data_IF_816788334832
#
_entry.id   IF_816788334832
#
_cell.length_a   1.000
_cell.length_b   1.000
_cell.length_c   1.000
_cell.angle_alpha   90.00
_cell.angle_beta   90.00
_cell.angle_gamma   90.00
#
_symmetry.space_group_name_H-M   'P 1'
#
loop_
_entity.id
_entity.type
_entity.pdbx_description
1 polymer ?
#
# COMPACT_ATOMS: atom_id res chain seq x y z
N UNK A 1 18.07 -41.52 -53.13
CA UNK A 1 18.49 -41.25 -52.06
C UNK A 1 18.88 -42.09 -51.39
N UNK A 2 19.88 -42.42 -50.64
CA UNK A 2 20.09 -43.89 -49.86
C UNK A 2 19.98 -43.35 -48.21
N UNK A 3 19.76 -43.94 -47.35
CA UNK A 3 19.65 -43.31 -45.90
C UNK A 3 20.52 -42.96 -45.66
N UNK A 4 21.89 -43.16 -46.16
CA UNK A 4 22.99 -42.63 -46.02
C UNK A 4 23.35 -41.11 -46.68
N UNK A 5 22.70 -41.14 -47.61
CA UNK A 5 23.44 -39.70 -48.23
C UNK A 5 21.73 -38.72 -47.72
N UNK A 6 21.17 -39.19 -46.94
CA UNK A 6 20.31 -38.03 -46.00
C UNK A 6 20.56 -37.96 -44.45
N UNK A 7 21.67 -38.91 -44.02
CA UNK A 7 21.78 -39.03 -42.81
C UNK A 7 23.35 -37.65 -43.22
N UNK A 8 24.22 -37.86 -44.15
CA UNK A 8 25.12 -37.14 -44.41
C UNK A 8 24.69 -35.42 -44.66
N UNK A 9 23.45 -35.20 -45.52
CA UNK A 9 22.76 -33.96 -45.72
C UNK A 9 21.79 -33.57 -44.19
N UNK A 10 21.54 -34.43 -43.38
CA UNK A 10 20.74 -33.78 -42.13
C UNK A 10 21.95 -33.08 -41.51
N UNK A 11 23.04 -33.92 -41.22
CA UNK A 11 24.52 -33.77 -40.79
C UNK A 11 25.23 -32.31 -41.47
N UNK A 12 25.09 -32.29 -42.58
CA UNK A 12 25.89 -31.02 -43.38
C UNK A 12 24.45 -29.43 -42.71
N UNK A 13 23.53 -29.90 -42.69
CA UNK A 13 22.58 -28.83 -42.35
C UNK A 13 22.92 -28.32 -40.87
N UNK A 14 23.02 -29.74 -39.91
CA UNK A 14 22.77 -29.19 -38.11
C UNK A 14 23.91 -28.69 -38.03
N UNK A 15 25.36 -28.84 -38.22
CA UNK A 15 26.37 -28.73 -38.11
C UNK A 15 27.06 -27.15 -37.63
N UNK A 16 26.35 -25.78 -38.09
CA UNK A 16 27.02 -24.93 -38.65
C UNK A 16 26.33 -23.89 -36.99
N UNK A 17 25.17 -24.74 -37.16
CA UNK A 17 24.37 -23.93 -35.94
C UNK A 17 24.50 -25.05 -34.81
N UNK A 18 24.78 -26.24 -34.82
CA UNK A 18 25.05 -26.90 -33.25
C UNK A 18 26.62 -26.25 -32.94
N UNK A 19 27.38 -26.23 -33.53
CA UNK A 19 29.29 -25.68 -33.47
C UNK A 19 29.05 -24.21 -33.22
N UNK A 20 28.33 -23.82 -33.71
CA UNK A 20 28.22 -22.13 -33.07
C UNK A 20 27.27 -22.47 -31.46
N UNK A 21 26.44 -22.98 -31.49
CA UNK A 21 25.33 -22.95 -30.38
C UNK A 21 26.31 -23.15 -29.07
N UNK A 22 27.35 -24.41 -29.15
CA UNK A 22 28.09 -25.24 -28.80
C UNK A 22 29.20 -24.41 -28.17
N UNK A 23 29.77 -23.52 -29.01
CA UNK A 23 30.64 -22.80 -29.08
C UNK A 23 30.48 -21.50 -27.61
N UNK A 24 29.30 -20.87 -28.17
CA UNK A 24 28.68 -19.89 -27.18
C UNK A 24 28.05 -20.33 -25.62
N UNK A 25 27.57 -21.30 -25.64
CA UNK A 25 27.44 -22.23 -24.55
C UNK A 25 28.90 -22.53 -23.62
N UNK A 26 29.99 -23.00 -24.27
CA UNK A 26 30.73 -22.97 -23.43
C UNK A 26 31.65 -21.82 -23.00
N UNK A 27 31.83 -20.81 -23.22
CA UNK A 27 31.64 -20.01 -22.66
C UNK A 27 30.28 -19.25 -21.54
N UNK A 28 29.20 -19.79 -21.41
CA UNK A 28 28.57 -19.21 -20.52
C UNK A 28 28.03 -19.87 -19.58
N UNK A 29 29.20 -18.93 -18.47
CA UNK A 29 29.05 -19.71 -17.22
C UNK A 29 28.89 -18.70 -16.16
N UNK A 30 28.56 -19.34 -14.85
CA UNK A 30 28.13 -18.44 -13.75
C UNK A 30 28.83 -18.66 -12.52
N UNK A 31 29.38 -18.32 -11.79
CA UNK A 31 30.23 -17.88 -10.21
C UNK A 31 28.88 -18.58 -9.52
N UNK A 32 28.89 -19.74 -8.76
CA UNK A 32 28.07 -20.24 -7.36
C UNK A 32 28.54 -19.51 -5.92
N UNK A 33 27.93 -19.53 -5.08
CA UNK A 33 28.26 -19.32 -3.81
C UNK A 33 30.19 -19.32 -3.44
N UNK A 34 29.99 -20.62 -3.85
CA UNK A 34 31.13 -21.12 -3.45
C UNK A 34 32.09 -20.49 -4.45
N UNK A 35 32.03 -19.78 -5.25
CA UNK A 35 33.46 -19.66 -6.42
C UNK A 35 33.56 -20.52 -7.67
N UNK A 36 32.40 -21.80 -7.65
CA UNK A 36 32.68 -22.93 -8.53
C UNK A 36 32.38 -22.04 -9.92
N UNK A 37 32.79 -22.34 -10.81
CA UNK A 37 32.12 -22.08 -11.85
C UNK A 37 30.96 -23.26 -12.46
N UNK A 38 29.76 -22.73 -13.24
CA UNK A 38 28.62 -23.78 -13.53
C UNK A 38 28.15 -22.89 -15.09
N UNK A 39 28.59 -24.15 -15.88
CA UNK A 39 27.44 -23.80 -16.91
C UNK A 39 26.09 -23.41 -17.14
N UNK A 40 25.73 -22.61 -17.23
CA UNK A 40 24.30 -22.02 -17.39
C UNK A 40 23.45 -22.83 -18.28
N UNK A 41 22.20 -22.98 -18.52
CA UNK A 41 21.52 -24.03 -19.07
C UNK A 41 21.67 -23.42 -20.90
N UNK A 42 21.29 -23.78 -21.39
CA UNK A 42 20.88 -23.36 -23.36
C UNK A 42 20.36 -22.53 -23.42
N UNK A 43 19.58 -22.87 -22.91
CA UNK A 43 17.98 -21.99 -22.84
C UNK A 43 18.21 -20.26 -22.54
N UNK A 44 19.18 -19.92 -21.92
CA UNK A 44 19.37 -18.30 -21.53
C UNK A 44 20.47 -17.87 -22.40
N UNK A 45 20.96 -18.46 -23.30
CA UNK A 45 21.41 -18.06 -24.69
C UNK A 45 20.71 -17.22 -25.52
N UNK A 46 19.42 -17.50 -25.50
CA UNK A 46 18.66 -17.07 -26.29
C UNK A 46 17.75 -15.77 -25.58
N UNK A 47 17.92 -15.71 -24.55
CA UNK A 47 17.28 -15.08 -23.13
C UNK A 47 18.27 -13.81 -23.74
N UNK A 48 17.40 -12.45 -23.96
CA UNK A 48 17.72 -11.19 -24.19
C UNK A 48 17.56 -10.15 -23.03
N UNK A 49 18.59 -9.44 -22.66
CA UNK A 49 19.09 -8.88 -21.20
C UNK A 49 18.74 -7.36 -21.88
N UNK A 50 18.10 -6.60 -21.71
CA UNK A 50 17.30 -5.36 -21.63
C UNK A 50 18.25 -4.59 -20.87
N UNK A 51 18.76 -4.88 -20.13
CA UNK A 51 19.84 -3.94 -19.17
C UNK A 51 21.12 -3.78 -19.86
N UNK A 52 21.49 -4.33 -21.05
CA UNK A 52 23.09 -4.73 -21.76
C UNK A 52 22.72 -3.93 -22.99
N UNK A 53 23.59 -3.49 -23.75
CA UNK A 53 23.71 -3.00 -24.67
C UNK A 53 23.51 -3.88 -25.84
N UNK A 54 22.89 -3.93 -27.06
CA UNK A 54 22.19 -4.85 -28.14
C UNK A 54 23.73 -5.74 -28.68
N UNK A 55 24.93 -4.93 -28.54
CA UNK A 55 25.99 -5.80 -29.18
C UNK A 55 26.80 -6.94 -28.01
N UNK A 56 26.57 -6.84 -26.77
CA UNK A 56 26.43 -7.57 -25.64
C UNK A 56 25.43 -9.21 -25.87
N UNK A 57 24.56 -8.96 -26.78
CA UNK A 57 23.60 -9.87 -26.91
C UNK A 57 24.30 -10.79 -27.41
N UNK A 58 24.67 -12.00 -27.03
CA UNK A 58 24.81 -13.47 -27.73
C UNK A 58 23.83 -13.76 -28.79
N UNK A 59 22.62 -13.48 -28.72
CA UNK A 59 22.05 -13.72 -29.45
C UNK A 59 22.31 -13.08 -31.35
N UNK A 60 22.43 -11.89 -30.89
CA UNK A 60 22.83 -11.07 -32.25
C UNK A 60 24.15 -11.61 -33.39
N UNK A 61 24.92 -12.34 -31.99
CA UNK A 61 25.98 -12.83 -33.17
C UNK A 61 25.81 -14.20 -33.02
N UNK A 62 24.72 -15.01 -32.86
CA UNK A 62 24.46 -15.54 -33.25
C UNK A 62 23.85 -15.74 -34.83
N UNK A 63 23.28 -14.71 -34.62
CA UNK A 63 22.09 -14.35 -36.37
C UNK A 63 23.10 -13.52 -37.93
N UNK A 64 24.39 -13.47 -37.30
CA UNK A 64 24.91 -13.46 -38.13
C UNK A 64 26.22 -14.30 -38.51
N UNK A 65 26.96 -15.44 -37.32
CA UNK A 65 27.37 -16.13 -37.51
C UNK A 65 27.16 -17.34 -38.22
N UNK A 66 26.40 -17.57 -38.11
CA UNK A 66 25.31 -19.04 -37.98
C UNK A 66 25.47 -18.90 -39.66
N UNK A 67 24.64 -18.06 -40.52
CA UNK A 67 24.28 -17.86 -41.70
C UNK A 67 25.36 -17.46 -42.28
N UNK A 68 26.64 -16.88 -41.83
CA UNK A 68 27.81 -16.99 -42.15
C UNK A 68 28.78 -18.31 -42.86
N UNK A 69 28.84 -18.89 -41.45
CA UNK A 69 29.34 -20.13 -41.89
C UNK A 69 28.36 -21.05 -42.70
N UNK A 70 26.97 -20.82 -42.84
CA UNK A 70 26.45 -21.71 -43.65
C UNK A 70 26.90 -20.90 -45.14
N UNK A 71 26.79 -20.02 -45.53
CA UNK A 71 27.66 -19.10 -46.58
C UNK A 71 29.15 -19.65 -47.02
N UNK A 72 29.77 -19.96 -46.30
CA UNK A 72 31.27 -20.90 -46.31
C UNK A 72 31.17 -22.10 -46.54
N UNK A 73 30.26 -22.93 -45.99
CA UNK A 73 29.95 -24.43 -46.32
C UNK A 73 29.31 -24.85 -47.76
N UNK A 74 28.29 -24.22 -48.11
CA UNK A 74 27.83 -24.44 -49.08
C UNK A 74 28.26 -23.49 -50.60
N UNK A 75 28.84 -22.40 -50.17
CA UNK A 75 29.94 -21.97 -51.00
C UNK A 75 31.16 -22.91 -51.61
N UNK A 76 31.79 -23.46 -50.33
CA UNK A 76 32.77 -24.57 -50.66
C UNK A 76 32.25 -25.74 -51.49
N UNK A 77 31.09 -26.29 -51.46
CA UNK A 77 30.24 -27.50 -51.87
C UNK A 77 30.00 -26.51 -53.49
N UNK A 78 29.38 -25.27 -53.93
CA UNK A 78 29.00 -24.87 -54.86
C UNK A 78 30.32 -24.79 -55.84
N UNK A 79 31.05 -23.95 -55.21
CA UNK A 79 32.38 -23.46 -56.38
C UNK A 79 33.74 -25.02 -56.30
N UNK A 80 33.31 -25.82 -55.76
CA UNK A 80 33.82 -27.30 -56.06
C UNK A 80 33.88 -27.44 -57.56
N UNK A 81 35.25 -27.90 -57.85
CA UNK A 81 35.85 -28.10 -59.30
C UNK A 81 35.90 -26.77 -60.20
N UNK A 82 35.23 -25.60 -59.68
CA UNK A 82 34.75 -24.44 -60.41
C UNK A 82 36.41 -23.47 -60.66
N UNK A 83 36.98 -22.50 -61.61
CA UNK A 83 37.68 -22.20 -61.61
C UNK A 83 37.40 -20.40 -61.60
N UNK A 84 38.17 -19.49 -60.93
CA UNK A 84 37.71 -18.06 -60.86
C UNK A 84 37.83 -17.85 -62.66
N UNK A 85 36.87 -16.89 -63.02
CA UNK A 85 36.89 -16.25 -64.27
C UNK A 85 36.32 -14.72 -63.96
N UNK A 86 36.60 -13.75 -64.24
CA UNK A 86 36.78 -12.42 -64.20
C UNK A 86 35.86 -11.93 -65.15
N UNK A 87 35.44 -12.75 -66.55
CA UNK A 87 34.72 -12.28 -67.70
C UNK A 87 33.45 -11.69 -67.05
N UNK A 88 32.67 -10.87 -67.89
CA UNK A 88 31.15 -10.89 -67.80
C UNK A 88 30.49 -11.94 -67.46
N UNK A 89 31.10 -13.27 -67.92
CA UNK A 89 30.11 -14.38 -68.29
C UNK A 89 30.78 -15.05 -66.74
N UNK A 90 31.33 -15.48 -66.54
CA UNK A 90 32.10 -16.00 -65.24
C UNK A 90 31.51 -15.22 -64.37
N UNK A 91 31.12 -13.83 -64.39
CA UNK A 91 30.44 -13.22 -63.10
C UNK A 91 28.86 -13.98 -63.07
N UNK A 92 28.31 -14.03 -64.39
CA UNK A 92 27.33 -14.53 -64.30
C UNK A 92 26.82 -15.80 -63.53
N UNK A 93 27.56 -16.99 -63.85
CA UNK A 93 27.96 -18.13 -63.84
C UNK A 93 28.40 -18.29 -62.23
N UNK A 94 29.32 -17.75 -61.35
CA UNK A 94 29.57 -16.98 -59.86
C UNK A 94 28.20 -17.14 -59.30
N UNK A 95 27.42 -15.75 -59.87
CA UNK A 95 25.95 -15.68 -59.28
C UNK A 95 25.05 -16.56 -59.29
N UNK A 96 24.93 -17.47 -60.58
CA UNK A 96 24.08 -18.88 -60.51
C UNK A 96 24.29 -20.25 -59.34
N UNK A 97 25.74 -19.90 -59.47
CA UNK A 97 26.19 -21.61 -58.66
C UNK A 97 25.84 -21.35 -57.23
N UNK A 98 26.28 -19.46 -57.22
CA UNK A 98 26.69 -19.34 -55.75
C UNK A 98 24.94 -18.54 -55.06
N UNK A 99 23.73 -19.30 -55.90
CA UNK A 99 22.75 -18.65 -55.61
C UNK A 99 22.25 -19.03 -54.32
N UNK A 100 22.45 -20.25 -53.73
CA UNK A 100 22.07 -20.62 -52.37
C UNK A 100 23.25 -20.23 -50.77
N UNK A 101 24.55 -20.23 -51.23
CA UNK A 101 25.44 -19.70 -49.97
C UNK A 101 25.10 -18.08 -50.31
N UNK A 102 24.57 -17.08 -51.31
CA UNK A 102 24.24 -15.83 -51.20
C UNK A 102 22.99 -15.85 -50.65
N UNK A 103 21.95 -16.67 -50.66
CA UNK A 103 20.86 -16.29 -49.89
C UNK A 103 21.02 -16.51 -48.37
N UNK A 104 21.73 -17.95 -47.82
CA UNK A 104 22.23 -17.49 -47.27
C UNK A 104 22.79 -16.35 -45.81
N UNK A 105 23.82 -16.42 -46.76
CA UNK A 105 24.44 -14.61 -46.53
C UNK A 105 23.44 -13.41 -46.09
N UNK A 106 22.82 -13.73 -46.75
CA UNK A 106 21.96 -12.30 -46.64
C UNK A 106 21.03 -12.46 -46.02
N UNK A 107 20.75 -13.91 -45.12
CA UNK A 107 19.79 -13.94 -43.98
C UNK A 107 20.74 -13.04 -42.36
N UNK A 108 21.74 -12.93 -42.41
CA UNK A 108 22.56 -12.25 -42.10
C UNK A 108 21.66 -11.00 -41.28
N UNK A 109 20.87 -9.96 -42.34
CA UNK A 109 20.55 -8.66 -42.38
C UNK A 109 19.01 -8.98 -41.22
N UNK A 110 18.22 -10.05 -41.78
CA UNK A 110 16.99 -10.01 -41.36
C UNK A 110 17.25 -10.83 -40.16
N UNK A 111 17.75 -11.49 -39.88
CA UNK A 111 17.86 -12.06 -38.36
C UNK A 111 18.91 -10.99 -37.41
N UNK A 112 19.59 -10.21 -37.91
CA UNK A 112 20.04 -9.42 -36.36
C UNK A 112 19.12 -8.29 -36.54
N UNK A 113 18.43 -7.83 -37.64
CA UNK A 113 17.54 -6.65 -37.64
C UNK A 113 16.18 -7.41 -37.01
N UNK A 114 15.65 -8.65 -36.95
CA UNK A 114 14.44 -9.11 -36.01
C UNK A 114 15.19 -8.81 -34.26
N UNK A 115 16.54 -9.56 -33.86
CA UNK A 115 17.46 -9.87 -32.79
C UNK A 115 17.17 -8.08 -32.07
N UNK A 116 17.71 -7.10 -33.11
CA UNK A 116 17.53 -5.78 -32.64
C UNK A 116 16.24 -5.16 -31.92
N UNK A 117 15.42 -5.85 -32.96
CA UNK A 117 13.71 -5.00 -32.50
C UNK A 117 13.61 -5.80 -31.35
N UNK A 118 14.09 -7.05 -31.21
CA UNK A 118 12.81 -7.80 -29.92
C UNK A 118 13.52 -7.48 -28.58
N UNK A 119 15.33 -7.14 -28.82
CA UNK A 119 15.70 -6.61 -27.61
C UNK A 119 15.18 -5.45 -27.63
N UNK A 120 15.11 -3.99 -28.32
CA UNK A 120 14.26 -2.73 -28.55
C UNK A 120 12.98 -2.91 -27.49
N UNK A 121 12.58 -4.18 -27.68
CA UNK A 121 11.08 -3.89 -27.01
C UNK A 121 11.42 -4.73 -26.16
N UNK A 122 12.07 -4.99 -25.81
CA UNK A 122 12.18 -5.61 -24.20
C UNK A 122 13.11 -4.36 -22.97
N UNK A 123 13.66 -3.89 -23.85
CA UNK A 123 14.35 -2.66 -23.41
C UNK A 123 12.90 -1.13 -23.02
N UNK A 124 12.30 -1.22 -24.00
CA UNK A 124 11.16 -0.43 -24.01
C UNK A 124 9.85 -1.01 -22.76
N UNK A 125 10.13 -2.26 -22.58
CA UNK A 125 8.76 -2.93 -21.57
C UNK A 125 9.74 -2.44 -20.18
N UNK A 126 10.94 -2.84 -19.54
CA UNK A 126 11.43 -2.64 -19.00
C UNK A 126 11.83 -1.00 -18.00
N UNK A 127 12.06 -0.59 -19.40
CA UNK A 127 11.84 0.80 -19.05
C UNK A 127 10.69 1.56 -18.59
N UNK A 128 9.62 1.07 -18.99
CA UNK A 128 8.06 1.49 -18.52
C UNK A 128 8.12 0.68 -17.06
N UNK A 129 8.34 -0.26 -16.85
CA UNK A 129 8.14 -0.74 -15.38
C UNK A 129 9.25 -0.16 -14.53
N UNK A 130 10.31 0.18 -14.55
CA UNK A 130 11.06 0.67 -13.79
C UNK A 130 10.44 2.45 -13.73
N UNK A 131 9.99 3.13 -14.55
CA UNK A 131 9.14 4.49 -15.06
C UNK A 131 7.97 4.35 -14.10
N UNK A 132 6.93 3.52 -14.26
CA UNK A 132 5.99 3.33 -13.10
C UNK A 132 6.45 2.90 -12.18
N UNK A 133 7.31 2.47 -11.42
CA UNK A 133 7.77 2.16 -10.24
C UNK A 133 7.93 3.39 -9.43
N UNK A 134 8.76 3.36 -10.40
CA UNK A 134 8.85 5.25 -9.80
C UNK A 134 8.13 6.08 -9.62
N UNK A 135 7.25 6.58 -10.49
CA UNK A 135 6.32 7.29 -10.60
C UNK A 135 5.45 6.79 -9.78
N UNK A 136 4.66 5.95 -9.00
CA UNK A 136 4.29 5.13 -7.95
C UNK A 136 5.07 5.92 -6.63
N UNK A 137 6.26 5.73 -6.53
CA UNK A 137 6.75 6.17 -5.72
C UNK A 137 6.73 7.49 -5.48
N UNK A 138 6.78 7.99 -6.14
CA UNK A 138 6.96 9.94 -6.32
C UNK A 138 5.71 10.37 -5.94
N UNK A 139 3.99 9.93 -6.59
CA UNK A 139 3.46 9.97 -6.21
C UNK A 139 3.14 10.14 -4.91
N UNK A 140 3.41 8.31 -4.65
CA UNK A 140 2.86 8.07 -2.88
C UNK A 140 3.66 8.99 -2.08
N UNK A 141 4.62 9.48 -1.77
CA UNK A 141 5.64 10.36 -1.20
C UNK A 141 4.97 12.04 -1.56
N UNK A 142 4.90 12.32 -2.65
CA UNK A 142 3.94 13.80 -3.06
C UNK A 142 2.80 13.66 -2.30
N UNK A 143 1.88 12.71 -2.37
CA UNK A 143 0.72 12.39 -1.64
C UNK A 143 0.35 12.78 -0.18
N UNK A 144 1.56 11.85 0.49
CA UNK A 144 1.76 12.13 1.84
C UNK A 144 2.28 13.47 2.33
N UNK A 145 3.00 13.61 1.89
CA UNK A 145 3.31 15.08 2.12
C UNK A 145 2.73 16.36 2.03
N UNK A 146 1.86 16.44 0.98
CA UNK A 146 0.70 17.31 0.47
C UNK A 146 -0.46 16.93 1.68
N UNK A 147 -0.49 16.14 2.04
CA UNK A 147 -1.48 15.53 3.31
C UNK A 147 -1.13 16.14 4.58
N UNK A 148 0.58 16.58 5.23
CA UNK A 148 0.95 17.09 6.24
C UNK A 148 0.37 18.52 6.03
N UNK A 149 1.31 18.73 4.59
CA UNK A 149 1.35 20.44 4.42
C UNK A 149 -0.13 20.95 4.22
N UNK A 150 -1.25 20.23 3.61
CA UNK A 150 -2.71 20.44 4.21
C UNK A 150 -3.19 20.78 5.37
N UNK A 151 -2.62 19.89 6.09
CA UNK A 151 -3.55 19.55 7.39
C UNK A 151 -2.50 20.79 8.70
N UNK A 152 -1.33 21.36 8.09
CA UNK A 152 -0.87 22.45 8.60
C UNK A 152 -0.78 23.76 8.41
N UNK A 153 -2.27 23.61 6.85
CA UNK A 153 -2.56 25.14 6.46
C UNK A 153 -3.85 25.37 7.93
N UNK A 154 -4.04 24.34 8.82
CA UNK A 154 -5.98 25.38 9.34
C UNK A 154 -5.33 25.67 10.79
N UNK A 155 -5.00 26.59 11.15
CA UNK A 155 -4.73 27.45 12.63
C UNK A 155 -5.48 26.41 13.59
N UNK A 156 -4.85 26.94 14.80
CA UNK A 156 -5.21 26.20 15.93
C UNK A 156 -6.33 27.20 16.64
N UNK A 157 -7.67 25.85 17.02
CA UNK A 157 -8.72 26.03 16.88
C UNK A 157 -9.13 26.22 18.68
N UNK A 158 -9.62 27.36 19.43
CA UNK A 158 -10.18 27.14 20.51
C UNK A 158 -11.46 26.43 21.00
N UNK A 159 -12.36 25.20 21.26
CA UNK A 159 -13.17 24.97 21.46
C UNK A 159 -13.48 25.10 22.98
N UNK A 160 -15.44 24.67 22.72
CA UNK A 160 -15.66 25.16 24.43
C UNK A 160 -15.19 23.80 25.53
N UNK A 161 -15.05 24.37 26.68
CA UNK A 161 -14.19 23.61 27.80
C UNK A 161 -12.59 23.53 27.86
N UNK A 162 -12.45 24.63 27.30
CA UNK A 162 -10.87 25.14 27.36
C UNK A 162 -10.13 23.92 26.64
N UNK A 163 -10.26 22.69 25.51
CA UNK A 163 -9.84 22.74 24.58
C UNK A 163 -9.17 23.16 23.81
N UNK A 164 -7.66 23.16 22.97
CA UNK A 164 -7.06 23.76 21.70
C UNK A 164 -6.53 22.56 21.29
N UNK A 165 -7.69 22.58 20.18
CA UNK A 165 -7.50 22.16 19.02
C UNK A 165 -6.33 21.96 17.63
N UNK A 166 -5.38 21.26 17.79
CA UNK A 166 -3.91 21.60 16.55
C UNK A 166 -4.25 20.41 15.45
N UNK A 167 -4.44 20.98 14.38
CA UNK A 167 -4.49 20.21 13.34
C UNK A 167 -3.21 19.74 12.70
N UNK A 168 -2.13 19.43 13.22
CA UNK A 168 -1.01 18.76 12.90
C UNK A 168 -1.51 17.05 12.27
N UNK A 169 -1.36 17.00 11.49
CA UNK A 169 -1.17 15.53 10.79
C UNK A 169 -0.21 14.27 11.12
N UNK A 170 -0.27 13.15 12.08
CA UNK A 170 0.58 12.58 12.29
C UNK A 170 1.35 11.88 10.90
N UNK A 171 2.19 11.14 10.78
CA UNK A 171 2.77 10.40 9.41
C UNK A 171 1.78 9.15 9.37
N UNK A 172 1.53 8.42 10.51
CA UNK A 172 0.58 7.51 10.48
C UNK A 172 -0.71 7.55 10.20
N UNK A 173 -0.92 8.67 10.07
CA UNK A 173 -2.56 8.98 9.45
C UNK A 173 -2.57 8.42 8.19
N UNK A 174 -2.05 8.66 7.74
CA UNK A 174 -1.35 8.59 5.51
C UNK A 174 -1.63 7.01 5.59
N UNK A 175 -0.74 5.72 6.49
CA UNK A 175 -0.90 4.51 6.38
C UNK A 175 -2.18 4.23 6.74
N UNK A 176 -3.02 4.46 7.75
CA UNK A 176 -4.07 4.19 8.36
C UNK A 176 -5.03 4.58 7.41
N UNK A 177 -5.60 5.59 6.92
CA UNK A 177 -6.59 5.63 6.16
C UNK A 177 -5.96 5.35 4.65
N UNK A 178 -5.17 5.53 3.81
CA UNK A 178 -4.85 5.24 2.39
C UNK A 178 -4.02 3.72 2.45
N UNK A 179 -4.42 2.85 3.42
CA UNK A 179 -3.72 1.67 3.36
C UNK A 179 -3.12 0.92 2.29
N UNK A 180 -4.04 1.14 1.37
CA UNK A 180 -3.73 0.58 -0.26
C UNK A 180 -2.76 1.34 -1.06
N UNK A 181 -2.36 2.46 -1.12
CA UNK A 181 -1.36 3.45 -1.28
C UNK A 181 -0.28 3.05 -1.05
N UNK A 182 1.04 2.72 -1.49
CA UNK A 182 2.31 2.47 -1.68
C UNK A 182 2.96 2.77 -3.12
N UNK A 183 4.43 2.67 -2.49
CA UNK A 183 5.76 2.92 -3.44
C UNK A 183 5.33 1.88 -4.93
N UNK A 184 4.90 0.95 -4.56
CA UNK A 184 4.59 -0.01 -5.56
C UNK A 184 3.22 0.25 -7.01
N UNK A 185 2.36 0.85 -6.12
CA UNK A 185 1.38 0.75 -6.61
C UNK A 185 1.04 2.56 -6.91
N UNK A 186 1.43 3.40 -5.94
CA UNK A 186 1.21 4.41 -6.47
C UNK A 186 0.04 5.19 -5.29
N UNK A 187 -0.76 6.40 -5.30
CA UNK A 187 -1.97 6.56 -4.63
C UNK A 187 -3.16 5.94 -5.28
N UNK A 188 -3.49 5.45 -4.09
CA UNK A 188 -5.08 4.84 -4.13
C UNK A 188 -5.94 5.96 -3.45
N UNK A 189 -7.49 5.88 -3.22
CA UNK A 189 -8.52 6.32 -3.09
C UNK A 189 -8.19 5.97 -1.20
N UNK A 190 -9.05 6.67 -0.56
CA UNK A 190 -9.32 6.72 1.25
C UNK A 190 -10.06 4.76 1.31
N UNK A 191 -9.30 4.29 2.16
CA UNK A 191 -9.76 2.50 2.35
C UNK A 191 -11.62 3.15 3.37
N UNK A 192 -12.24 2.61 2.40
CA UNK A 192 -13.67 2.29 2.45
C UNK A 192 -13.74 1.88 3.65
N UNK A 193 -13.39 0.91 4.19
CA UNK A 193 -13.85 0.84 5.44
C UNK A 193 -13.49 0.98 6.86
N UNK A 194 -12.68 2.01 6.77
CA UNK A 194 -12.00 2.99 7.53
C UNK A 194 -12.76 3.80 7.60
N UNK A 195 -13.31 4.66 6.27
CA UNK A 195 -14.57 5.45 5.77
C UNK A 195 -15.43 5.61 6.75
N UNK A 196 -16.23 4.36 6.38
CA UNK A 196 -17.42 3.82 7.04
C UNK A 196 -17.15 3.81 8.59
N UNK A 197 -16.25 3.42 8.97
CA UNK A 197 -16.14 3.09 10.21
C UNK A 197 -16.03 4.68 10.98
N UNK A 198 -15.36 5.50 11.02
CA UNK A 198 -15.36 6.82 11.56
C UNK A 198 -16.78 7.44 11.03
N UNK A 199 -17.57 7.45 9.61
CA UNK A 199 -18.95 7.72 9.75
C UNK A 199 -19.75 7.01 11.06
N UNK A 200 -19.52 6.03 11.01
CA UNK A 200 -20.09 4.92 11.96
C UNK A 200 -20.39 5.40 13.98
N UNK A 201 -18.63 5.77 13.59
CA UNK A 201 -18.25 5.89 15.18
C UNK A 201 -18.51 7.74 15.51
N UNK A 202 -18.79 8.44 14.10
CA UNK A 202 -18.86 9.92 14.51
C UNK A 202 -21.07 10.13 14.67
N UNK A 203 -21.19 9.07 14.09
CA UNK A 203 -22.85 9.22 14.62
C UNK A 203 -22.92 7.90 15.59
N UNK A 204 -22.20 7.03 15.97
CA UNK A 204 -22.29 6.72 17.06
C UNK A 204 -22.27 7.36 18.42
N UNK A 205 -21.57 8.40 18.57
CA UNK A 205 -21.03 9.50 19.29
C UNK A 205 -22.08 10.30 19.49
N UNK A 206 -22.58 11.16 18.33
CA UNK A 206 -23.75 11.51 18.32
C UNK A 206 -24.99 11.62 19.12
N UNK A 207 -25.41 10.24 18.52
CA UNK A 207 -26.38 9.07 19.06
C UNK A 207 -26.44 9.19 20.91
N UNK A 208 -25.30 8.58 21.21
CA UNK A 208 -25.23 8.56 22.56
C UNK A 208 -25.17 10.16 23.54
N UNK A 209 -24.47 10.85 22.56
CA UNK A 209 -24.29 12.45 23.21
C UNK A 209 -25.78 12.73 23.40
N UNK A 210 -26.48 12.54 22.54
CA UNK A 210 -28.02 13.61 22.37
C UNK A 210 -29.15 12.30 23.66
N UNK A 211 -28.70 10.85 24.19
CA UNK A 211 -29.36 10.50 24.69
C UNK A 211 -29.05 10.42 26.31
N UNK A 212 -27.27 11.14 26.64
CA UNK A 212 -26.84 11.19 27.91
C UNK A 212 -27.41 12.49 28.30
N UNK A 213 -27.77 13.56 27.08
CA UNK A 213 -28.11 14.96 27.52
C UNK A 213 -30.10 14.88 27.59
N UNK A 214 -30.93 14.28 27.02
CA UNK A 214 -32.09 14.11 27.47
C UNK A 214 -32.50 13.63 28.74
N UNK A 215 -32.68 14.66 29.64
CA UNK A 215 -33.47 14.39 30.88
C UNK A 215 -34.36 13.93 30.99
N UNK A 216 -35.34 13.48 30.06
CA UNK A 216 -36.72 12.80 30.46
C UNK A 216 -36.02 10.93 29.93
N UNK A 217 -34.74 10.68 29.62
CA UNK A 217 -34.31 9.52 29.88
C UNK A 217 -33.80 9.19 31.08
N UNK A 218 -34.11 7.89 31.91
CA UNK A 218 -33.43 7.81 33.47
C UNK A 218 -31.98 7.33 33.21
N UNK A 219 -31.34 8.45 34.30
CA UNK A 219 -30.44 8.17 34.96
C UNK A 219 -29.53 6.68 34.34
N UNK A 220 -30.04 5.42 34.48
CA UNK A 220 -29.37 4.01 33.88
C UNK A 220 -29.43 4.52 32.94
N UNK A 221 -29.85 4.29 32.23
CA UNK A 221 -29.70 5.14 30.43
C UNK A 221 -28.64 6.41 29.98
N UNK A 222 -29.15 7.35 30.74
CA UNK A 222 -27.96 8.59 30.87
C UNK A 222 -26.56 8.39 31.27
N UNK A 223 -26.52 7.15 32.17
CA UNK A 223 -24.73 6.45 32.58
C UNK A 223 -24.05 6.03 31.24
N UNK A 224 -25.30 4.97 30.50
CA UNK A 224 -24.96 4.14 29.71
C UNK A 224 -23.94 4.62 28.50
N UNK A 225 -25.24 5.53 28.09
CA UNK A 225 -24.86 7.12 26.94
C UNK A 225 -23.14 7.57 26.99
N UNK A 226 -23.41 8.01 28.65
CA UNK A 226 -21.98 8.93 28.64
C UNK A 226 -20.80 7.77 28.09
N UNK A 227 -20.92 6.79 29.20
CA UNK A 227 -19.95 5.94 28.68
C UNK A 227 -19.15 5.58 27.61
N UNK A 228 -20.47 5.12 26.78
CA UNK A 228 -20.07 4.98 25.26
C UNK A 228 -19.56 6.34 24.42
N UNK A 229 -20.10 6.88 24.71
CA UNK A 229 -19.84 8.79 23.87
C UNK A 229 -18.07 8.85 24.40
N UNK A 230 -17.98 8.46 25.52
CA UNK A 230 -16.62 8.52 25.84
C UNK A 230 -15.47 7.88 25.42
N UNK A 231 -16.02 6.47 25.37
CA UNK A 231 -15.29 5.12 25.23
C UNK A 231 -15.24 5.43 22.98
N UNK A 232 -16.12 5.84 22.21
CA UNK A 232 -15.67 6.05 21.33
C UNK A 232 -15.18 7.34 20.82
N UNK A 233 -15.32 8.38 21.61
CA UNK A 233 -14.47 9.67 21.41
C UNK A 233 -12.81 9.03 21.39
N UNK A 234 -12.54 8.07 23.08
CA UNK A 234 -10.88 7.61 22.78
C UNK A 234 -10.70 7.08 21.45
N UNK A 235 -11.88 5.88 20.91
CA UNK A 235 -11.49 4.82 19.61
C UNK A 235 -11.12 5.98 18.56
N UNK A 236 -12.32 6.89 18.31
CA UNK A 236 -11.70 7.68 17.10
C UNK A 236 -10.71 8.55 17.11
N UNK A 237 -10.70 9.10 18.48
CA UNK A 237 -8.89 9.73 18.44
C UNK A 237 -7.95 8.65 18.35
N UNK A 238 -8.06 7.68 18.67
CA UNK A 238 -7.08 6.62 18.27
C UNK A 238 -7.01 6.84 17.10
N UNK A 239 -8.02 6.23 16.13
CA UNK A 239 -8.09 6.41 15.12
C UNK A 239 -7.92 7.39 13.91
N UNK A 240 -7.43 8.42 14.39
CA UNK A 240 -7.10 9.98 14.15
C UNK A 240 -5.55 9.94 14.03
N UNK A 241 -5.15 9.41 14.80
CA UNK A 241 -3.69 9.85 15.72
C UNK A 241 -3.87 10.98 16.17
N UNK A 242 -4.92 11.17 17.23
CA UNK A 242 -5.12 12.38 18.39
C UNK A 242 -4.19 12.15 19.50
N UNK A 243 -3.15 12.38 19.77
CA UNK A 243 -2.31 12.39 20.81
C UNK A 243 -2.85 13.61 21.56
N UNK A 244 -3.08 14.55 21.11
CA UNK A 244 -3.91 16.07 21.58
C UNK A 244 -4.94 15.55 22.66
N UNK A 245 -5.99 14.49 22.29
CA UNK A 245 -6.93 14.47 22.55
C UNK A 245 -6.58 13.51 23.81
N UNK A 246 -5.78 12.63 23.50
CA UNK A 246 -5.42 12.13 24.69
C UNK A 246 -4.54 12.72 26.01
N UNK A 247 -3.52 14.03 25.81
CA UNK A 247 -2.71 14.55 26.21
C UNK A 247 -4.11 15.45 27.05
N UNK A 248 -4.39 16.21 26.53
CA UNK A 248 -4.96 17.37 27.24
C UNK A 248 -6.40 16.78 28.17
N UNK A 249 -6.96 15.55 27.22
CA UNK A 249 -8.00 15.50 28.26
C UNK A 249 -7.66 14.19 29.07
N UNK A 250 -6.67 13.32 29.08
CA UNK A 250 -5.85 12.70 30.52
C UNK A 250 -5.44 13.86 31.39
N UNK A 251 -5.17 14.67 31.32
CA UNK A 251 -4.71 16.08 32.11
C UNK A 251 -5.60 16.66 33.37
N UNK A 252 -6.77 16.50 32.44
CA UNK A 252 -8.05 16.39 33.13
C UNK A 252 -8.99 15.60 33.39
N UNK A 253 -8.77 14.44 32.94
CA UNK A 253 -9.50 13.20 33.34
C UNK A 253 -9.77 12.53 34.67
N UNK A 254 -10.41 12.10 35.07
CA UNK A 254 -11.09 11.20 35.98
C UNK A 254 -11.22 9.83 35.74
N UNK A 255 -9.96 8.94 35.43
CA UNK A 255 -10.04 7.89 35.41
C UNK A 255 -10.99 6.96 36.44
N UNK A 256 -11.68 6.18 36.43
CA UNK A 256 -12.26 5.72 37.24
C UNK A 256 -13.19 4.38 36.94
N UNK A 257 -12.02 3.22 37.56
CA UNK A 257 -12.43 2.08 38.63
C UNK A 257 -13.55 1.66 38.52
N UNK A 258 -14.76 1.20 37.44
CA UNK A 258 -15.86 0.64 37.89
C UNK A 258 -15.41 -0.86 38.52
N UNK A 259 -15.78 -1.15 39.84
CA UNK A 259 -15.79 -2.64 40.44
C UNK A 259 -16.76 -3.58 39.79
N UNK A 260 -16.37 -4.62 39.28
CA UNK A 260 -17.18 -5.13 38.98
C UNK A 260 -18.07 -5.95 39.50
N UNK A 261 -19.22 -6.81 39.90
CA UNK A 261 -20.13 -7.38 41.38
C UNK A 261 -19.09 -8.60 41.38
N UNK A 262 -19.42 -9.19 42.51
CA UNK A 262 -18.76 -10.42 42.87
C UNK A 262 -19.07 -11.71 42.23
N UNK A 263 -17.71 -12.34 41.45
CA UNK A 263 -17.68 -13.14 40.69
C UNK A 263 -17.12 -13.12 39.39
N UNK A 264 -17.31 -11.92 38.91
CA UNK A 264 -16.39 -11.22 37.45
C UNK A 264 -15.37 -10.42 37.50
N UNK A 265 -13.81 -10.84 37.34
CA UNK A 265 -12.69 -10.24 38.06
C UNK A 265 -11.86 -9.34 36.91
N UNK A 266 -13.51 -8.56 35.97
CA UNK A 266 -12.33 -7.76 35.20
C UNK A 266 -12.96 -6.53 35.40
N UNK A 267 -12.31 -5.92 36.08
CA UNK A 267 -12.47 -4.67 36.68
C UNK A 267 -12.36 -3.37 35.35
N UNK A 268 -13.38 -3.41 35.21
CA UNK A 268 -13.52 -2.61 33.83
C UNK A 268 -13.24 -0.94 33.90
N UNK A 269 -11.92 -0.38 33.62
CA UNK A 269 -11.45 1.05 34.02
C UNK A 269 -12.46 1.85 33.19
N UNK A 270 -13.49 2.71 33.40
CA UNK A 270 -14.01 3.84 32.78
C UNK A 270 -13.24 5.12 32.79
N UNK A 271 -12.97 5.52 31.30
CA UNK A 271 -11.82 6.69 31.34
C UNK A 271 -13.02 7.80 30.72
N UNK A 272 -13.53 8.34 31.28
CA UNK A 272 -14.33 9.46 30.79
C UNK A 272 -13.68 10.78 30.23
N UNK A 273 -14.45 11.24 29.22
CA UNK A 273 -13.30 12.28 28.46
C UNK A 273 -13.56 13.54 29.12
N UNK A 274 -12.90 14.17 30.25
CA UNK A 274 -12.27 15.61 30.93
C UNK A 274 -13.61 15.38 32.02
N UNK A 275 -13.92 16.57 32.53
CA UNK A 275 -14.42 16.56 33.75
C UNK A 275 -16.18 17.06 33.74
N UNK A 276 -16.11 17.64 32.95
CA UNK A 276 -17.15 18.07 32.33
C UNK A 276 -18.33 18.09 30.84
N UNK A 277 -19.31 18.19 31.10
CA UNK A 277 -20.02 18.04 29.50
C UNK A 277 -19.53 18.54 28.67
N UNK A 278 -19.19 19.96 28.70
CA UNK A 278 -18.25 20.88 27.37
C UNK A 278 -17.30 20.37 27.19
N UNK A 279 -16.58 19.58 27.77
CA UNK A 279 -15.20 19.19 27.52
C UNK A 279 -15.43 18.02 26.26
N UNK A 280 -16.58 17.17 27.13
CA UNK A 280 -16.44 15.83 25.94
C UNK A 280 -17.44 16.48 24.94
N UNK A 281 -18.22 17.51 24.29
CA UNK A 281 -18.56 17.92 23.33
C UNK A 281 -17.56 18.36 22.64
N UNK A 282 -16.63 19.30 23.17
CA UNK A 282 -15.97 19.28 22.40
C UNK A 282 -14.89 18.25 21.77
N UNK A 283 -14.21 17.71 22.54
CA UNK A 283 -13.81 16.32 21.89
C UNK A 283 -14.39 16.12 21.03
N UNK A 284 -15.64 16.10 20.70
CA UNK A 284 -16.53 15.46 19.89
C UNK A 284 -16.51 16.48 18.32
N UNK A 285 -16.37 17.77 18.45
CA UNK A 285 -16.66 19.31 17.54
C UNK A 285 -14.90 18.63 17.01
N UNK A 286 -14.17 18.80 17.92
CA UNK A 286 -12.60 18.49 17.35
C UNK A 286 -12.15 17.35 16.15
N UNK A 287 -13.18 16.11 17.04
CA UNK A 287 -13.02 14.79 15.57
C UNK A 287 -13.78 14.89 14.70
N UNK A 288 -15.05 15.78 14.70
CA UNK A 288 -15.93 16.16 13.36
C UNK A 288 -14.60 17.12 12.15
N UNK A 289 -14.31 18.31 12.84
CA UNK A 289 -13.35 19.17 12.24
C UNK A 289 -11.82 19.09 11.63
N UNK A 290 -11.29 17.79 12.85
CA UNK A 290 -10.57 17.36 11.97
C UNK A 290 -10.57 15.74 10.66
N UNK A 291 -11.94 14.78 10.87
CA UNK A 291 -12.30 14.17 9.87
C UNK A 291 -12.76 14.92 8.78
N UNK A 292 -13.56 16.23 8.99
CA UNK A 292 -13.67 16.32 7.73
C UNK A 292 -13.10 17.42 7.12
N UNK A 293 -11.43 17.54 7.63
CA UNK A 293 -10.56 18.31 7.13
C UNK A 293 -9.68 17.04 5.94
N UNK A 294 -9.63 15.62 6.77
CA UNK A 294 -9.35 14.07 6.35
C UNK A 294 -10.71 14.29 5.06
N UNK A 295 -11.30 14.24 4.93
CA UNK A 295 -12.65 14.03 3.93
C UNK A 295 -12.57 14.98 2.13
N UNK A 296 -12.26 16.59 2.80
CA UNK A 296 -12.20 17.40 1.90
C UNK A 296 -10.41 17.21 1.55
N UNK A 297 -9.21 16.60 1.85
CA UNK A 297 -8.37 16.52 1.20
C UNK A 297 -8.58 15.38 0.18
N UNK A 298 -8.96 13.98 0.45
CA UNK A 298 -9.38 13.04 0.05
C UNK A 298 -10.79 13.37 -1.27
N UNK A 299 -10.82 14.13 -1.19
CA UNK A 299 -12.37 15.09 -2.15
C UNK A 299 -13.64 14.13 -2.18
N UNK A 300 -14.00 13.86 -0.70
CA UNK A 300 -14.96 12.79 -0.36
C UNK A 300 -16.21 13.85 0.27
N UNK A 301 -17.00 13.70 -0.60
CA UNK A 301 -18.51 14.90 -0.24
C UNK A 301 -19.38 13.78 1.03
N UNK A 302 -19.00 15.02 2.24
CA UNK A 302 -19.97 14.54 3.45
C UNK A 302 -20.35 15.80 4.26
N UNK A 303 -21.87 15.76 4.43
CA UNK A 303 -22.42 16.39 5.23
C UNK A 303 -22.64 16.70 6.80
N UNK A 304 -21.13 17.04 7.28
CA UNK A 304 -20.90 17.38 8.43
C UNK A 304 -22.07 18.39 9.27
N UNK A 305 -22.95 19.19 8.36
CA UNK A 305 -23.45 19.77 9.20
C UNK A 305 -24.73 19.00 10.42
N UNK A 306 -25.02 17.90 9.66
CA UNK A 306 -26.39 16.93 10.50
C UNK A 306 -25.48 16.53 11.31
N UNK A 307 -24.21 16.02 11.80
CA UNK A 307 -23.35 15.78 13.08
C UNK A 307 -23.41 17.05 13.75
N UNK A 308 -22.77 18.65 13.49
CA UNK A 308 -23.01 19.47 14.44
C UNK A 308 -24.43 20.06 14.33
N UNK A 309 -25.62 19.40 14.00
CA UNK A 309 -27.18 19.84 14.47
C UNK A 309 -26.99 19.02 15.74
N UNK A 310 -27.21 19.63 16.60
CA UNK A 310 -27.52 19.07 17.92
C UNK A 310 -28.35 20.30 18.75
N UNK A 311 -29.40 19.60 19.96
CA UNK A 311 -30.29 20.29 20.50
C UNK A 311 -30.00 21.69 21.07
N UNK A 312 -28.75 21.62 21.65
CA UNK A 312 -28.08 23.06 21.91
C UNK A 312 -27.37 23.87 21.24
N UNK A 313 -27.60 25.55 21.38
CA UNK A 313 -26.52 26.05 20.90
C UNK A 313 -25.54 26.84 21.66
N UNK A 314 -24.69 27.11 20.84
CA UNK A 314 -23.15 27.02 22.16
C UNK A 314 -23.33 29.00 21.80
N UNK A 315 -23.93 30.00 22.36
CA UNK A 315 -24.00 31.13 21.93
C UNK A 315 -23.26 32.06 23.36
N UNK A 316 -22.22 32.39 22.91
CA UNK A 316 -21.14 33.65 23.98
C UNK A 316 -20.95 32.25 25.31
N UNK A 317 -20.19 31.14 24.67
CA UNK A 317 -19.72 30.38 25.44
C UNK A 317 -20.28 29.67 26.49
N UNK A 318 -21.81 30.08 26.62
CA UNK A 318 -23.33 29.13 27.25
C UNK A 318 -23.96 28.22 25.95
N UNK A 319 -24.03 27.09 26.89
CA UNK A 319 -24.99 26.07 26.28
C UNK A 319 -26.42 26.59 26.57
N UNK A 320 -27.34 27.10 26.05
CA UNK A 320 -28.42 27.38 25.66
C UNK A 320 -29.04 25.27 25.30
N UNK A 321 -29.00 24.26 25.72
CA UNK A 321 -29.91 23.42 25.62
C UNK A 321 -31.53 23.81 25.55
N UNK A 322 -32.28 23.41 24.77
CA UNK A 322 -33.78 23.02 24.17
C UNK A 322 -34.25 22.34 26.09
N UNK A 323 -35.39 22.68 26.62
CA UNK A 323 -35.66 22.69 27.90
C UNK A 323 -35.45 21.11 28.08
N UNK A 324 -35.98 19.80 27.28
CA UNK A 324 -35.69 19.12 27.24
C UNK A 324 -34.11 18.09 27.73
N UNK A 325 -33.03 18.57 27.09
CA UNK A 325 -31.64 18.32 26.90
C UNK A 325 -30.84 18.95 28.02
N UNK A 326 -31.10 19.21 28.93
CA UNK A 326 -29.94 19.62 30.14
C UNK A 326 -30.07 18.50 31.07
N UNK A 327 -28.90 17.99 30.60
CA UNK A 327 -27.85 16.73 31.35
C UNK A 327 -26.64 17.36 32.06
N UNK A 328 -26.69 16.91 33.62
CA UNK A 328 -25.87 17.24 34.45
C UNK A 328 -24.64 15.70 34.53
N UNK A 329 -23.78 16.46 34.33
CA UNK A 329 -22.72 15.24 34.09
C UNK A 329 -22.02 14.88 35.56
N UNK A 330 -22.19 15.85 36.37
CA UNK A 330 -21.91 15.70 37.99
C UNK A 330 -23.26 14.85 38.82
N UNK A 331 -24.48 14.93 38.53
CA UNK A 331 -25.13 13.78 39.16
C UNK A 331 -24.93 12.65 38.42
N UNK A 332 -24.62 12.04 37.20
CA UNK A 332 -24.34 10.89 36.55
C UNK A 332 -22.78 9.98 37.37
N UNK A 333 -21.57 11.08 37.11
CA UNK A 333 -20.36 10.59 38.02
C UNK A 333 -20.41 10.20 39.37
N UNK A 334 -21.69 11.36 40.24
CA UNK A 334 -21.88 11.04 41.46
C UNK A 334 -22.78 9.42 42.06
N UNK A 335 -23.88 9.64 40.81
CA UNK A 335 -23.83 8.17 41.19
C UNK A 335 -23.30 6.96 40.61
N UNK A 336 -22.56 7.32 39.96
CA UNK A 336 -21.68 5.93 39.65
C UNK A 336 -20.83 5.52 40.97
N UNK A 337 -19.96 7.07 41.97
CA UNK A 337 -19.53 6.54 42.77
C UNK A 337 -20.08 6.16 43.98
N UNK A 338 -21.07 6.54 44.43
CA UNK A 338 -22.40 5.86 45.14
C UNK A 338 -22.54 4.25 44.76
N UNK A 339 -22.70 3.62 43.32
CA UNK A 339 -22.89 2.12 43.26
C UNK A 339 -21.18 1.75 43.56
N UNK A 340 -20.57 2.64 42.86
CA UNK A 340 -18.47 1.70 43.43
C UNK A 340 -18.71 1.21 44.74
N UNK A 341 -18.85 2.33 45.62
CA UNK A 341 -19.18 2.47 46.98
C UNK A 341 -19.55 1.33 47.68
N UNK A 342 -21.03 1.14 47.02
CA UNK A 342 -22.07 0.23 47.65
C UNK A 342 -21.41 -1.24 47.12
N UNK A 343 -20.79 -1.31 46.02
CA UNK A 343 -20.00 -2.55 45.58
C UNK A 343 -18.78 -2.80 46.22
N UNK A 344 -17.82 -2.22 46.69
CA UNK A 344 -16.83 -2.35 47.41
C UNK A 344 -17.15 -2.63 49.12
N UNK A 345 -18.02 -2.40 49.30
CA UNK A 345 -18.55 -2.21 51.08
C UNK A 345 -19.35 -3.73 51.06
N UNK A 346 -19.95 -4.10 49.72
CA UNK A 346 -20.41 -5.69 49.66
C UNK A 346 -19.23 -5.93 50.07
N UNK A 347 -17.97 -5.82 49.17
CA UNK A 347 -16.99 -7.10 49.00
C UNK A 347 -15.89 -7.39 50.06
N UNK A 348 -16.16 -5.75 50.98
CA UNK A 348 -15.47 -6.18 52.41
C UNK A 348 -16.04 -6.78 53.71
N UNK A 349 -17.46 -6.46 53.47
CA UNK A 349 -18.63 -7.60 54.01
C UNK A 349 -18.36 -9.03 53.95
N UNK A 350 -18.30 -9.30 52.56
CA UNK A 350 -17.71 -10.85 52.05
C UNK A 350 -16.41 -11.32 52.27
N UNK A 351 -15.65 -10.71 52.24
CA UNK A 351 -14.20 -10.67 52.73
C UNK A 351 -14.17 -10.86 54.03
N UNK A 352 -14.53 -9.90 54.91
CA UNK A 352 -15.04 -10.20 56.38
C UNK A 352 -15.93 -11.39 57.39
N UNK A 353 -16.76 -12.27 55.72
CA UNK A 353 -17.56 -13.12 56.67
C UNK A 353 -17.03 -14.24 55.63
N UNK A 354 -15.63 -14.43 54.84
CA UNK A 354 -14.88 -15.45 54.94
C UNK A 354 -14.20 -15.88 56.18
N UNK A 355 -14.47 -17.37 56.52
CA UNK A 355 -13.58 -17.17 57.80
C UNK A 355 -12.21 -17.39 57.84
N UNK A 356 -11.63 -16.60 58.31
CA UNK A 356 -10.04 -16.94 58.40
C UNK A 356 -9.53 -18.62 58.64
N UNK A 357 -9.04 -18.82 57.29
CA UNK A 357 -8.56 -20.46 57.12
C UNK A 357 -7.19 -20.06 57.68
N UNK A 358 -7.21 -20.74 59.05
CA UNK A 358 -6.12 -21.50 59.87
C UNK A 358 -6.10 -22.44 59.36
#
# INVERSE_FOLDING_TARGET
MNEMDFAILALLIMVPAVFVIALFWSQHYEIDESGNKRLKPVTTLFELNAMTGASNQKLLWMSIVIPFLYFLEFGFLAWWGSTPDYSAKGFVEFLRISSLPLGLLSLCLPLSLLVLRLHSTKQTAEQINITRVKNNADAFYAHRKAMIEYFALFPEKKYTGELIGRFEAHPSLHMHFFSTSSTQRGVEPINNEKKNSCIQLLNEIKENLMAFMNVNNDIAVRKGALIKACDYVYVLGDMLFLSIISEQIKSGSSSRVVLGLPGNSNNKTITFVGKTRLSLIAAFFYEIDYVEILFNFSGIPYDFSRLRDMPFHIKNDYVHASRPYYGDYKTVIEHLDSESAVTSKIREEEERRAPSAV
#
